data_IF_952712259962
#
_entry.id   IF_952712259962
#
_cell.length_a   1.000
_cell.length_b   1.000
_cell.length_c   1.000
_cell.angle_alpha   90.00
_cell.angle_beta   90.00
_cell.angle_gamma   90.00
#
_symmetry.space_group_name_H-M   'P 1'
#
loop_
_entity.id
_entity.type
_entity.pdbx_description
1 polymer ?
2 non-polymer ?
3 non-polymer ?
4 water ?
#
# COMPACT_ATOMS: atom_id res chain seq x y z
N UNK A 13 27.94 8.76 1.29
CA UNK A 13 27.82 8.40 2.73
C UNK A 13 26.50 7.73 3.04
N UNK A 14 26.53 6.65 3.82
CA UNK A 14 25.31 5.95 4.16
C UNK A 14 24.57 6.70 5.27
N UNK A 15 23.24 6.66 5.17
CA UNK A 15 22.38 7.34 6.14
C UNK A 15 22.02 6.42 7.28
N UNK A 16 21.76 7.01 8.44
CA UNK A 16 21.40 6.24 9.62
C UNK A 16 20.63 7.11 10.60
N UNK A 17 19.87 6.47 11.47
CA UNK A 17 19.07 7.17 12.48
C UNK A 17 19.94 7.67 13.62
N UNK A 18 19.68 8.89 14.07
CA UNK A 18 20.43 9.48 15.17
C UNK A 18 19.62 9.37 16.47
N UNK A 19 18.36 9.76 16.41
CA UNK A 19 17.48 9.68 17.57
C UNK A 19 16.01 9.70 17.18
N UNK A 20 15.16 9.22 18.09
CA UNK A 20 13.73 9.17 17.88
C UNK A 20 13.03 9.71 19.11
N UNK A 21 12.57 10.96 19.03
CA UNK A 21 11.89 11.60 20.15
C UNK A 21 10.37 11.46 20.05
N UNK A 22 9.75 10.99 21.13
CA UNK A 22 8.31 10.84 21.15
C UNK A 22 7.64 12.21 21.18
N UNK A 23 6.62 12.39 20.35
CA UNK A 23 5.90 13.66 20.29
C UNK A 23 4.56 13.52 21.00
N UNK A 24 3.82 12.48 20.63
CA UNK A 24 2.51 12.23 21.20
C UNK A 24 2.19 10.75 21.05
N UNK A 25 1.64 10.13 22.10
CA UNK A 25 1.32 8.72 22.04
C UNK A 25 -0.11 8.38 22.47
N UNK A 26 -0.83 7.70 21.59
CA UNK A 26 -2.19 7.29 21.89
C UNK A 26 -2.15 5.86 22.38
N UNK A 27 -3.29 5.19 22.39
CA UNK A 27 -3.32 3.79 22.82
C UNK A 27 -2.96 2.87 21.66
N UNK A 28 -3.05 3.39 20.45
CA UNK A 28 -2.77 2.60 19.26
C UNK A 28 -1.72 3.18 18.32
N UNK A 29 -1.61 4.51 18.31
CA UNK A 29 -0.66 5.18 17.42
C UNK A 29 0.16 6.25 18.12
N UNK A 30 1.39 6.45 17.65
CA UNK A 30 2.26 7.47 18.21
C UNK A 30 3.01 8.24 17.13
N UNK A 31 3.32 9.49 17.44
CA UNK A 31 4.04 10.36 16.53
C UNK A 31 5.44 10.60 17.09
N UNK A 32 6.44 10.54 16.21
CA UNK A 32 7.83 10.74 16.63
C UNK A 32 8.58 11.73 15.75
N UNK A 33 9.62 12.33 16.33
CA UNK A 33 10.46 13.27 15.60
C UNK A 33 11.73 12.48 15.34
N UNK A 34 11.98 12.16 14.08
CA UNK A 34 13.15 11.38 13.72
C UNK A 34 14.29 12.24 13.22
N UNK A 35 15.45 12.08 13.85
CA UNK A 35 16.64 12.82 13.45
C UNK A 35 17.56 11.81 12.80
N UNK A 36 17.98 12.08 11.57
CA UNK A 36 18.85 11.16 10.86
C UNK A 36 19.98 11.89 10.12
N UNK A 37 20.98 11.13 9.71
CA UNK A 37 22.12 11.69 8.98
C UNK A 37 21.90 11.51 7.48
N UNK A 38 22.08 12.58 6.72
CA UNK A 38 21.90 12.51 5.28
C UNK A 38 23.22 12.11 4.63
N UNK A 39 23.22 11.80 3.32
CA UNK A 39 24.45 11.40 2.61
C UNK A 39 25.61 12.38 2.67
N UNK A 40 25.30 13.66 2.84
CA UNK A 40 26.34 14.69 2.90
C UNK A 40 26.83 14.96 4.32
N UNK A 41 26.42 14.12 5.25
CA UNK A 41 26.83 14.30 6.63
C UNK A 41 26.06 15.36 7.38
N UNK A 42 24.94 15.79 6.80
CA UNK A 42 24.10 16.81 7.41
C UNK A 42 22.97 16.20 8.21
N UNK A 43 22.69 16.76 9.38
CA UNK A 43 21.62 16.27 10.23
C UNK A 43 20.27 16.83 9.75
N UNK A 44 19.28 15.95 9.61
CA UNK A 44 17.94 16.36 9.18
C UNK A 44 16.90 15.68 10.07
N UNK A 45 15.67 16.16 10.01
CA UNK A 45 14.59 15.60 10.82
C UNK A 45 13.45 15.10 9.94
N UNK A 46 12.56 14.32 10.56
CA UNK A 46 11.42 13.75 9.86
C UNK A 46 10.34 13.43 10.89
N UNK A 47 9.08 13.61 10.51
CA UNK A 47 7.97 13.29 11.42
C UNK A 47 7.48 11.89 11.07
N UNK A 48 7.66 10.96 12.00
CA UNK A 48 7.27 9.57 11.79
C UNK A 48 6.10 9.06 12.62
N UNK A 49 5.38 8.11 12.03
CA UNK A 49 4.23 7.49 12.69
C UNK A 49 4.54 6.02 12.96
N UNK A 50 4.09 5.53 14.11
CA UNK A 50 4.30 4.14 14.48
C UNK A 50 3.13 3.63 15.31
N UNK A 51 2.83 2.35 15.19
CA UNK A 51 1.75 1.76 15.98
C UNK A 51 2.36 1.32 17.31
N UNK A 52 1.57 1.42 18.38
CA UNK A 52 2.04 1.06 19.70
C UNK A 52 1.89 -0.43 19.98
N UNK A 53 1.22 -1.12 19.07
CA UNK A 53 0.95 -2.55 19.20
C UNK A 53 1.99 -3.48 18.55
N UNK A 54 3.00 -2.90 17.92
CA UNK A 54 4.03 -3.68 17.27
C UNK A 54 4.95 -4.42 18.25
N UNK A 55 5.15 -5.73 18.04
CA UNK A 55 6.05 -6.49 18.92
C UNK A 55 7.42 -6.48 18.28
N UNK A 56 8.44 -6.81 19.06
CA UNK A 56 9.81 -6.85 18.55
C UNK A 56 10.01 -7.98 17.56
N UNK A 57 10.74 -7.70 16.49
CA UNK A 57 11.03 -8.70 15.46
C UNK A 57 9.78 -9.27 14.81
N UNK A 58 8.72 -8.46 14.74
CA UNK A 58 7.46 -8.90 14.15
C UNK A 58 6.82 -7.79 13.33
N UNK A 59 6.28 -8.14 12.17
CA UNK A 59 5.62 -7.14 11.33
C UNK A 59 4.35 -6.74 12.07
N UNK A 60 3.75 -5.62 11.67
CA UNK A 60 2.54 -5.17 12.34
C UNK A 60 1.39 -6.13 12.10
N UNK A 61 1.18 -6.48 10.84
CA UNK A 61 0.10 -7.39 10.53
C UNK A 61 0.29 -8.13 9.23
N UNK A 62 -0.83 -8.55 8.65
CA UNK A 62 -0.82 -9.29 7.41
C UNK A 62 -2.02 -8.87 6.56
N UNK A 63 -1.86 -9.00 5.25
CA UNK A 63 -2.91 -8.72 4.28
C UNK A 63 -3.01 -10.08 3.60
N UNK A 64 -4.22 -10.55 3.36
CA UNK A 64 -4.41 -11.85 2.73
C UNK A 64 -4.94 -11.71 1.32
N UNK A 65 -4.34 -12.45 0.38
CA UNK A 65 -4.83 -12.45 -0.99
C UNK A 65 -5.51 -13.81 -1.09
N UNK A 66 -6.85 -13.83 -0.87
CA UNK A 66 -7.67 -15.03 -0.91
C UNK A 66 -8.16 -15.41 -2.29
N UNK A 67 -7.59 -16.48 -2.83
CA UNK A 67 -7.98 -16.93 -4.16
C UNK A 67 -9.01 -18.04 -4.02
N UNK A 68 -10.26 -17.72 -4.35
CA UNK A 68 -11.37 -18.66 -4.28
C UNK A 68 -11.38 -19.48 -5.57
N UNK A 69 -11.18 -20.79 -5.43
CA UNK A 69 -11.14 -21.67 -6.59
C UNK A 69 -12.36 -22.58 -6.66
N UNK A 70 -12.98 -22.62 -7.83
CA UNK A 70 -14.17 -23.44 -8.04
C UNK A 70 -14.11 -24.16 -9.38
N UNK A 71 -14.59 -25.40 -9.40
CA UNK A 71 -14.58 -26.22 -10.60
C UNK A 71 -15.27 -25.61 -11.81
N UNK A 72 -16.45 -25.02 -11.60
CA UNK A 72 -17.22 -24.45 -12.70
C UNK A 72 -17.03 -22.97 -12.94
N UNK A 73 -16.09 -22.34 -12.26
CA UNK A 73 -15.88 -20.90 -12.43
C UNK A 73 -14.42 -20.49 -12.43
N UNK A 74 -14.14 -19.34 -13.02
CA UNK A 74 -12.78 -18.82 -13.02
C UNK A 74 -12.53 -18.36 -11.58
N UNK A 75 -11.28 -18.18 -11.21
CA UNK A 75 -10.93 -17.77 -9.85
C UNK A 75 -11.48 -16.40 -9.48
N UNK A 76 -11.77 -16.24 -8.18
CA UNK A 76 -12.25 -14.98 -7.64
C UNK A 76 -11.26 -14.54 -6.57
N UNK A 77 -11.17 -13.24 -6.36
CA UNK A 77 -10.33 -12.68 -5.31
C UNK A 77 -11.34 -12.22 -4.26
N UNK A 78 -11.19 -12.71 -3.04
CA UNK A 78 -12.11 -12.34 -1.95
C UNK A 78 -11.66 -11.07 -1.24
N UNK A 79 -12.48 -10.02 -1.32
CA UNK A 79 -12.14 -8.76 -0.67
C UNK A 79 -13.20 -8.45 0.39
N UNK A 80 -12.93 -7.45 1.23
CA UNK A 80 -13.87 -7.04 2.27
C UNK A 80 -14.10 -5.54 2.23
N UNK A 81 -15.30 -5.13 2.63
CA UNK A 81 -15.67 -3.72 2.67
C UNK A 81 -15.94 -3.37 4.13
N UNK A 82 -15.32 -2.29 4.58
CA UNK A 82 -15.44 -1.84 5.96
C UNK A 82 -15.39 -0.33 6.04
N UNK A 83 -16.05 0.23 7.05
CA UNK A 83 -16.02 1.67 7.24
C UNK A 83 -14.67 1.90 7.92
N UNK A 84 -13.90 2.86 7.42
CA UNK A 84 -12.59 3.16 8.01
C UNK A 84 -12.59 4.59 8.54
N UNK A 85 -12.65 4.76 9.88
CA UNK A 85 -12.64 6.08 10.51
C UNK A 85 -11.61 7.07 9.97
N UNK A 86 -10.33 6.66 9.82
CA UNK A 86 -9.30 7.56 9.31
C UNK A 86 -9.65 8.10 7.92
N UNK A 87 -10.37 7.28 7.15
CA UNK A 87 -10.77 7.65 5.81
C UNK A 87 -12.14 8.37 5.78
N UNK A 88 -12.89 8.27 6.87
CA UNK A 88 -14.20 8.90 6.90
C UNK A 88 -15.15 8.28 5.91
N UNK A 89 -14.91 7.01 5.57
CA UNK A 89 -15.77 6.32 4.63
C UNK A 89 -15.45 4.83 4.52
N UNK A 90 -16.17 4.15 3.65
CA UNK A 90 -15.99 2.71 3.44
C UNK A 90 -14.84 2.43 2.47
N UNK A 91 -14.14 1.33 2.70
CA UNK A 91 -13.00 0.97 1.87
C UNK A 91 -13.06 -0.51 1.47
N UNK A 92 -12.50 -0.82 0.30
CA UNK A 92 -12.45 -2.19 -0.21
C UNK A 92 -10.99 -2.62 -0.11
N UNK A 93 -10.72 -3.63 0.70
CA UNK A 93 -9.35 -4.09 0.94
C UNK A 93 -9.21 -5.61 0.97
N UNK A 94 -7.96 -6.07 0.98
CA UNK A 94 -7.69 -7.50 1.11
C UNK A 94 -7.99 -7.73 2.59
N UNK A 95 -8.47 -8.93 2.97
CA UNK A 95 -8.73 -9.14 4.40
C UNK A 95 -7.37 -8.91 5.08
N UNK A 96 -7.36 -8.33 6.27
CA UNK A 96 -6.11 -8.06 6.95
C UNK A 96 -6.30 -7.97 8.44
N UNK A 97 -5.21 -8.04 9.19
CA UNK A 97 -5.32 -7.93 10.63
C UNK A 97 -3.94 -7.82 11.27
N UNK A 98 -3.90 -7.34 12.51
CA UNK A 98 -2.63 -7.22 13.23
C UNK A 98 -2.24 -8.61 13.70
N UNK A 99 -0.95 -8.91 13.73
CA UNK A 99 -0.50 -10.21 14.19
C UNK A 99 -0.56 -10.23 15.71
N UNK A 100 -1.20 -11.24 16.28
CA UNK A 100 -1.31 -11.36 17.73
C UNK A 100 -0.01 -11.91 18.31
N UNK A 101 0.22 -11.69 19.61
CA UNK A 101 1.44 -12.14 20.26
C UNK A 101 1.75 -13.63 20.09
N UNK A 102 2.97 -13.91 19.63
CA UNK A 102 3.43 -15.28 19.45
C UNK A 102 2.91 -15.97 18.22
N UNK A 103 1.94 -15.35 17.56
CA UNK A 103 1.30 -15.89 16.36
C UNK A 103 2.14 -15.62 15.09
N UNK A 104 2.33 -16.65 14.26
CA UNK A 104 3.10 -16.50 13.03
C UNK A 104 2.28 -15.77 11.96
N UNK A 105 2.95 -15.18 10.96
CA UNK A 105 2.24 -14.45 9.90
C UNK A 105 1.21 -15.36 9.24
N UNK A 106 1.64 -16.57 8.88
CA UNK A 106 0.76 -17.54 8.25
C UNK A 106 -0.49 -17.80 9.09
N UNK A 107 -0.31 -18.05 10.38
CA UNK A 107 -1.44 -18.32 11.26
C UNK A 107 -2.37 -17.12 11.36
N UNK A 108 -1.78 -15.93 11.47
CA UNK A 108 -2.57 -14.71 11.57
C UNK A 108 -3.44 -14.55 10.31
N UNK A 109 -2.87 -14.85 9.16
CA UNK A 109 -3.57 -14.73 7.88
C UNK A 109 -4.78 -15.66 7.79
N UNK A 110 -4.61 -16.93 8.15
CA UNK A 110 -5.72 -17.87 8.08
C UNK A 110 -6.80 -17.53 9.09
N UNK A 111 -6.41 -17.05 10.26
CA UNK A 111 -7.36 -16.68 11.31
C UNK A 111 -8.17 -15.45 10.91
N UNK A 112 -7.47 -14.40 10.44
CA UNK A 112 -8.15 -13.17 10.03
C UNK A 112 -9.06 -13.43 8.83
N UNK A 113 -8.62 -14.29 7.91
CA UNK A 113 -9.44 -14.59 6.73
C UNK A 113 -10.75 -15.25 7.17
N UNK A 114 -10.65 -16.21 8.07
CA UNK A 114 -11.83 -16.90 8.56
C UNK A 114 -12.70 -15.92 9.35
N UNK A 115 -12.08 -15.14 10.23
CA UNK A 115 -12.83 -14.17 11.04
C UNK A 115 -13.56 -13.12 10.21
N UNK A 116 -12.90 -12.61 9.17
CA UNK A 116 -13.51 -11.58 8.34
C UNK A 116 -14.37 -12.04 7.17
N UNK A 117 -14.12 -13.26 6.67
CA UNK A 117 -14.90 -13.74 5.53
C UNK A 117 -15.66 -15.03 5.79
N UNK A 118 -15.22 -15.81 6.77
CA UNK A 118 -15.87 -17.07 7.07
C UNK A 118 -15.23 -18.21 6.28
N UNK A 119 -14.35 -17.86 5.34
CA UNK A 119 -13.68 -18.88 4.52
C UNK A 119 -12.49 -19.54 5.22
N UNK A 120 -12.36 -20.85 5.00
CA UNK A 120 -11.26 -21.62 5.56
C UNK A 120 -10.32 -21.85 4.39
N UNK A 121 -9.11 -21.31 4.48
CA UNK A 121 -8.18 -21.48 3.37
C UNK A 121 -6.95 -22.31 3.67
N UNK A 122 -6.06 -22.34 2.67
CA UNK A 122 -4.81 -23.08 2.79
C UNK A 122 -3.69 -22.15 2.32
N UNK A 123 -2.58 -22.15 3.06
CA UNK A 123 -1.46 -21.29 2.71
C UNK A 123 -0.84 -21.68 1.38
N UNK A 124 -0.53 -20.69 0.56
CA UNK A 124 0.09 -20.92 -0.73
C UNK A 124 1.51 -20.36 -0.65
N UNK A 125 1.63 -19.14 -0.15
CA UNK A 125 2.93 -18.49 -0.01
C UNK A 125 2.88 -17.30 0.93
N UNK A 126 4.03 -16.89 1.43
CA UNK A 126 4.09 -15.79 2.37
C UNK A 126 5.27 -14.89 2.02
N UNK A 127 5.00 -13.60 1.85
CA UNK A 127 6.04 -12.64 1.51
C UNK A 127 6.83 -12.23 2.74
N UNK A 128 7.99 -11.60 2.53
CA UNK A 128 8.76 -11.16 3.68
C UNK A 128 8.03 -9.87 4.09
N UNK A 129 8.45 -9.21 5.16
CA UNK A 129 7.78 -7.98 5.59
C UNK A 129 7.94 -6.88 4.54
N UNK A 130 6.83 -6.28 4.13
CA UNK A 130 6.83 -5.20 3.14
C UNK A 130 6.29 -3.94 3.82
N UNK A 131 6.73 -2.76 3.41
CA UNK A 131 6.22 -1.53 4.05
C UNK A 131 4.95 -0.94 3.43
N UNK A 132 4.10 -0.42 4.30
CA UNK A 132 2.82 0.16 3.91
C UNK A 132 2.88 1.58 3.37
N UNK A 133 3.67 2.42 4.03
CA UNK A 133 3.80 3.81 3.62
C UNK A 133 5.09 4.30 4.29
N UNK A 134 6.25 3.91 3.72
CA UNK A 134 7.59 4.24 4.20
C UNK A 134 7.92 5.72 4.37
N UNK A 135 7.24 6.59 3.64
CA UNK A 135 7.51 8.00 3.77
C UNK A 135 6.80 8.63 4.96
N UNK A 136 5.95 7.84 5.62
CA UNK A 136 5.19 8.34 6.75
C UNK A 136 5.31 7.48 8.01
N UNK A 137 5.19 6.17 7.86
CA UNK A 137 5.23 5.28 9.01
C UNK A 137 6.18 4.11 8.84
N UNK A 138 6.36 3.35 9.92
CA UNK A 138 7.24 2.18 9.90
C UNK A 138 6.40 0.91 9.80
N UNK A 139 5.12 1.07 9.53
CA UNK A 139 4.19 -0.05 9.42
C UNK A 139 4.54 -1.05 8.33
N UNK A 140 4.57 -2.32 8.71
CA UNK A 140 4.90 -3.40 7.78
C UNK A 140 3.90 -4.54 7.94
N UNK A 141 3.76 -5.32 6.87
CA UNK A 141 2.87 -6.47 6.88
C UNK A 141 3.48 -7.57 6.04
N UNK A 142 2.91 -8.75 6.18
CA UNK A 142 3.29 -9.88 5.35
C UNK A 142 2.08 -10.04 4.44
N UNK A 143 2.33 -10.19 3.13
CA UNK A 143 1.24 -10.41 2.20
C UNK A 143 1.21 -11.92 2.05
N UNK A 144 0.11 -12.53 2.49
CA UNK A 144 0.00 -13.98 2.47
C UNK A 144 -1.02 -14.44 1.44
N UNK A 145 -0.58 -15.25 0.49
CA UNK A 145 -1.50 -15.77 -0.53
C UNK A 145 -2.13 -17.04 0.01
N UNK A 146 -3.46 -17.08 -0.04
CA UNK A 146 -4.21 -18.20 0.47
C UNK A 146 -5.24 -18.68 -0.55
N UNK A 147 -5.31 -19.99 -0.74
CA UNK A 147 -6.28 -20.54 -1.69
C UNK A 147 -7.48 -21.05 -0.89
N UNK A 148 -8.67 -20.94 -1.48
CA UNK A 148 -9.90 -21.38 -0.84
C UNK A 148 -10.64 -22.34 -1.77
N UNK A 149 -10.92 -23.55 -1.29
CA UNK A 149 -11.65 -24.52 -2.11
C UNK A 149 -13.13 -24.17 -2.02
N UNK A 150 -13.61 -23.41 -2.99
CA UNK A 150 -14.99 -22.98 -2.99
C UNK A 150 -16.04 -24.04 -3.23
N UNK A 151 -15.63 -25.25 -3.59
CA UNK A 151 -16.59 -26.33 -3.83
C UNK A 151 -16.79 -27.22 -2.60
N UNK A 152 -15.85 -27.13 -1.67
CA UNK A 152 -15.94 -27.92 -0.46
C UNK A 152 -17.19 -27.52 0.31
N UNK A 153 -17.95 -28.50 0.76
CA UNK A 153 -19.18 -28.27 1.50
C UNK A 153 -18.96 -27.31 2.67
N UNK A 154 -17.76 -27.36 3.24
CA UNK A 154 -17.42 -26.49 4.37
C UNK A 154 -17.50 -25.02 4.00
N UNK A 155 -17.10 -24.68 2.77
CA UNK A 155 -17.12 -23.29 2.31
C UNK A 155 -18.38 -22.95 1.51
N UNK A 156 -19.45 -23.71 1.71
CA UNK A 156 -20.69 -23.47 0.98
C UNK A 156 -21.43 -22.26 1.55
N UNK A 157 -21.58 -22.23 2.87
CA UNK A 157 -22.27 -21.13 3.53
C UNK A 157 -21.32 -20.42 4.50
N UNK A 158 -20.37 -19.63 3.97
CA UNK A 158 -19.43 -18.92 4.83
C UNK A 158 -20.04 -17.70 5.50
N UNK A 159 -19.68 -17.47 6.75
CA UNK A 159 -20.19 -16.32 7.50
C UNK A 159 -19.11 -15.78 8.44
N UNK A 160 -18.79 -14.49 8.31
CA UNK A 160 -17.77 -13.88 9.16
C UNK A 160 -18.10 -14.01 10.65
N UNK A 161 -17.10 -13.77 11.48
CA UNK A 161 -17.26 -13.82 12.94
C UNK A 161 -16.49 -12.62 13.50
N UNK A 162 -16.96 -11.40 13.16
CA UNK A 162 -16.33 -10.15 13.61
C UNK A 162 -16.44 -9.90 15.12
N UNK A 163 -15.62 -8.98 15.60
CA UNK A 163 -15.63 -8.64 17.01
C UNK A 163 -16.68 -7.62 17.38
N UNK A 164 -16.59 -7.11 18.60
CA UNK A 164 -17.54 -6.12 19.10
C UNK A 164 -17.72 -4.93 18.16
N UNK A 165 -16.65 -4.17 17.95
CA UNK A 165 -16.73 -3.01 17.08
C UNK A 165 -16.29 -3.32 15.66
N UNK A 166 -16.88 -4.34 15.05
CA UNK A 166 -16.52 -4.72 13.69
C UNK A 166 -17.67 -5.31 12.88
N UNK A 167 -17.85 -4.78 11.68
CA UNK A 167 -18.87 -5.27 10.76
C UNK A 167 -18.27 -5.25 9.36
N UNK A 168 -17.91 -6.43 8.88
CA UNK A 168 -17.30 -6.54 7.56
C UNK A 168 -18.25 -7.12 6.53
N UNK A 169 -18.18 -6.57 5.33
CA UNK A 169 -18.99 -7.04 4.22
C UNK A 169 -18.03 -7.76 3.29
N UNK A 170 -18.42 -8.92 2.80
CA UNK A 170 -17.56 -9.67 1.91
C UNK A 170 -17.93 -9.41 0.45
N UNK A 171 -16.94 -9.12 -0.37
CA UNK A 171 -17.14 -8.86 -1.78
C UNK A 171 -16.12 -9.64 -2.60
N UNK A 172 -16.58 -10.66 -3.31
CA UNK A 172 -15.68 -11.47 -4.12
C UNK A 172 -15.80 -11.07 -5.59
N UNK A 173 -14.66 -10.78 -6.22
CA UNK A 173 -14.66 -10.36 -7.61
C UNK A 173 -13.81 -11.28 -8.48
N UNK A 174 -14.21 -11.43 -9.75
CA UNK A 174 -13.49 -12.29 -10.71
C UNK A 174 -12.05 -11.82 -10.92
N UNK A 175 -11.12 -12.76 -10.79
CA UNK A 175 -9.71 -12.44 -10.95
C UNK A 175 -9.40 -11.93 -12.36
N UNK A 176 -10.03 -12.53 -13.37
CA UNK A 176 -9.77 -12.13 -14.76
C UNK A 176 -10.37 -10.78 -15.17
N UNK A 177 -11.11 -10.14 -14.28
CA UNK A 177 -11.73 -8.85 -14.59
C UNK A 177 -11.76 -7.96 -13.34
N UNK A 178 -10.72 -8.10 -12.51
CA UNK A 178 -10.64 -7.36 -11.28
C UNK A 178 -10.62 -5.84 -11.37
N UNK A 179 -9.70 -5.29 -12.17
CA UNK A 179 -9.61 -3.84 -12.30
C UNK A 179 -10.93 -3.20 -12.71
N UNK A 180 -11.55 -3.75 -13.76
CA UNK A 180 -12.84 -3.23 -14.24
C UNK A 180 -13.92 -3.25 -13.15
N UNK A 181 -14.00 -4.35 -12.42
CA UNK A 181 -14.99 -4.49 -11.36
C UNK A 181 -14.74 -3.52 -10.21
N UNK A 182 -13.46 -3.26 -9.92
CA UNK A 182 -13.09 -2.32 -8.87
C UNK A 182 -13.48 -0.90 -9.30
N UNK A 183 -13.24 -0.59 -10.57
CA UNK A 183 -13.60 0.73 -11.09
C UNK A 183 -15.10 0.96 -10.97
N UNK A 184 -15.89 -0.08 -11.21
CA UNK A 184 -17.34 0.00 -11.13
C UNK A 184 -17.80 0.30 -9.70
N UNK A 185 -17.18 -0.36 -8.73
CA UNK A 185 -17.50 -0.16 -7.32
C UNK A 185 -17.24 1.28 -6.90
N UNK A 186 -16.12 1.84 -7.37
CA UNK A 186 -15.75 3.21 -7.05
C UNK A 186 -16.77 4.20 -7.62
N UNK A 187 -17.14 3.97 -8.87
CA UNK A 187 -18.09 4.83 -9.56
C UNK A 187 -19.51 4.77 -9.01
N UNK A 188 -19.98 3.56 -8.75
CA UNK A 188 -21.35 3.36 -8.28
C UNK A 188 -21.58 3.49 -6.77
N UNK A 189 -20.53 3.38 -5.97
CA UNK A 189 -20.70 3.47 -4.52
C UNK A 189 -19.85 4.57 -3.87
N UNK A 190 -20.01 4.73 -2.56
CA UNK A 190 -19.23 5.69 -1.80
C UNK A 190 -18.07 4.85 -1.28
N UNK A 191 -17.17 4.46 -2.18
CA UNK A 191 -16.04 3.60 -1.81
C UNK A 191 -14.66 4.01 -2.30
N UNK A 192 -13.65 3.65 -1.52
CA UNK A 192 -12.26 3.91 -1.86
C UNK A 192 -11.59 2.54 -1.89
N UNK A 193 -10.85 2.27 -2.96
CA UNK A 193 -10.17 0.99 -3.09
C UNK A 193 -8.77 1.12 -2.48
N UNK A 194 -8.29 0.08 -1.83
CA UNK A 194 -6.96 0.08 -1.22
C UNK A 194 -5.89 0.07 -2.33
N UNK A 195 -4.78 0.77 -2.10
CA UNK A 195 -3.70 0.84 -3.08
C UNK A 195 -3.08 -0.52 -3.45
N UNK A 196 -2.99 -1.42 -2.48
CA UNK A 196 -2.42 -2.75 -2.74
C UNK A 196 -3.37 -3.55 -3.61
N UNK A 197 -4.66 -3.46 -3.31
CA UNK A 197 -5.66 -4.18 -4.10
C UNK A 197 -5.58 -3.66 -5.54
N UNK A 198 -5.52 -2.35 -5.69
CA UNK A 198 -5.47 -1.78 -7.04
C UNK A 198 -4.17 -2.11 -7.77
N UNK A 199 -3.04 -2.14 -7.06
CA UNK A 199 -1.78 -2.47 -7.70
C UNK A 199 -1.84 -3.90 -8.20
N UNK A 200 -2.45 -4.77 -7.40
CA UNK A 200 -2.58 -6.18 -7.76
C UNK A 200 -3.42 -6.27 -9.03
N UNK A 201 -4.53 -5.55 -9.04
CA UNK A 201 -5.43 -5.55 -10.20
C UNK A 201 -4.78 -5.02 -11.47
N UNK A 202 -3.95 -3.99 -11.34
CA UNK A 202 -3.27 -3.42 -12.51
C UNK A 202 -2.30 -4.44 -13.13
N UNK A 203 -1.53 -5.15 -12.30
CA UNK A 203 -0.59 -6.14 -12.83
C UNK A 203 -1.34 -7.29 -13.49
N UNK A 204 -2.47 -7.69 -12.92
CA UNK A 204 -3.25 -8.77 -13.53
C UNK A 204 -3.65 -8.31 -14.93
N UNK A 205 -3.95 -7.02 -15.07
CA UNK A 205 -4.32 -6.46 -16.37
C UNK A 205 -3.11 -6.37 -17.28
N UNK A 206 -2.01 -5.82 -16.76
CA UNK A 206 -0.77 -5.67 -17.52
C UNK A 206 -0.16 -6.99 -17.96
N UNK A 207 -0.29 -8.02 -17.13
CA UNK A 207 0.24 -9.32 -17.49
C UNK A 207 -0.57 -9.88 -18.65
N UNK A 208 -1.89 -9.81 -18.53
CA UNK A 208 -2.79 -10.31 -19.56
C UNK A 208 -2.38 -9.85 -20.96
N UNK A 209 -2.83 -8.66 -21.35
CA UNK A 209 -2.53 -8.10 -22.67
C UNK A 209 -1.04 -8.24 -23.00
N UNK B 13 -26.85 -0.20 10.07
CA UNK B 13 -26.97 1.21 9.59
C UNK B 13 -25.68 1.76 9.02
N UNK B 14 -25.80 2.83 8.24
CA UNK B 14 -24.64 3.49 7.62
C UNK B 14 -23.77 4.06 8.73
N UNK B 15 -22.45 3.92 8.58
CA UNK B 15 -21.54 4.47 9.58
C UNK B 15 -21.05 5.80 9.07
N UNK B 16 -20.69 6.70 9.98
CA UNK B 16 -20.22 8.03 9.60
C UNK B 16 -19.44 8.68 10.73
N UNK B 17 -18.72 9.75 10.38
CA UNK B 17 -17.90 10.47 11.35
C UNK B 17 -18.73 11.46 12.19
N UNK B 18 -18.57 11.40 13.50
CA UNK B 18 -19.29 12.32 14.41
C UNK B 18 -18.40 13.53 14.67
N UNK B 19 -17.13 13.29 14.95
CA UNK B 19 -16.22 14.38 15.21
C UNK B 19 -14.76 13.95 15.11
N UNK B 20 -13.88 14.93 14.96
CA UNK B 20 -12.45 14.69 14.88
C UNK B 20 -11.77 15.65 15.84
N UNK B 21 -11.10 15.10 16.84
CA UNK B 21 -10.42 15.93 17.83
C UNK B 21 -8.92 15.88 17.62
N UNK B 22 -8.31 17.04 17.44
CA UNK B 22 -6.87 17.11 17.23
C UNK B 22 -6.13 16.69 18.49
N UNK B 23 -5.12 15.83 18.33
CA UNK B 23 -4.33 15.37 19.47
C UNK B 23 -2.94 16.01 19.41
N UNK B 24 -2.38 16.07 18.21
CA UNK B 24 -1.06 16.65 18.01
C UNK B 24 -0.82 16.91 16.53
N UNK B 25 -0.50 18.17 16.22
CA UNK B 25 -0.24 18.55 14.84
C UNK B 25 1.19 19.00 14.66
N UNK B 26 1.85 18.44 13.65
CA UNK B 26 3.22 18.81 13.38
C UNK B 26 3.29 19.63 12.10
N UNK B 27 4.50 19.72 11.56
CA UNK B 27 4.73 20.47 10.33
C UNK B 27 4.25 19.67 9.13
N UNK B 28 4.30 18.34 9.24
CA UNK B 28 3.89 17.49 8.13
C UNK B 28 2.78 16.51 8.45
N UNK B 29 2.74 16.03 9.68
CA UNK B 29 1.73 15.06 10.07
C UNK B 29 1.03 15.42 11.37
N UNK B 30 -0.22 15.00 11.52
CA UNK B 30 -0.97 15.25 12.73
C UNK B 30 -1.72 13.99 13.16
N UNK B 31 -2.03 13.92 14.45
CA UNK B 31 -2.74 12.78 15.02
C UNK B 31 -4.07 13.28 15.59
N UNK B 32 -5.14 12.55 15.31
CA UNK B 32 -6.46 12.95 15.79
C UNK B 32 -7.24 11.79 16.41
N UNK B 33 -8.21 12.14 17.25
CA UNK B 33 -9.07 11.15 17.87
C UNK B 33 -10.39 11.28 17.12
N UNK B 34 -10.75 10.23 16.40
CA UNK B 34 -11.97 10.21 15.61
C UNK B 34 -13.10 9.52 16.36
N UNK B 35 -14.29 10.12 16.32
CA UNK B 35 -15.46 9.51 16.94
C UNK B 35 -16.42 9.26 15.79
N UNK B 36 -16.96 8.04 15.72
CA UNK B 36 -17.86 7.68 14.63
C UNK B 36 -19.01 6.84 15.15
N UNK B 37 -20.04 6.70 14.33
CA UNK B 37 -21.22 5.92 14.69
C UNK B 37 -21.13 4.55 14.04
N UNK B 38 -21.19 3.47 14.84
CA UNK B 38 -21.12 2.14 14.27
C UNK B 38 -22.48 1.70 13.75
N UNK B 39 -22.55 0.53 13.09
CA UNK B 39 -23.81 0.03 12.53
C UNK B 39 -24.98 -0.10 13.50
N UNK B 40 -24.68 -0.37 14.77
CA UNK B 40 -25.74 -0.53 15.77
C UNK B 40 -26.27 0.79 16.33
N UNK B 41 -25.53 1.86 16.13
CA UNK B 41 -25.98 3.16 16.63
C UNK B 41 -25.18 3.60 17.84
N UNK B 42 -24.09 2.88 18.11
CA UNK B 42 -23.21 3.19 19.23
C UNK B 42 -22.02 3.98 18.72
N UNK B 43 -21.54 4.92 19.53
CA UNK B 43 -20.39 5.75 19.14
C UNK B 43 -19.10 5.11 19.64
N UNK B 44 -18.09 5.07 18.78
CA UNK B 44 -16.79 4.51 19.11
C UNK B 44 -15.71 5.47 18.66
N UNK B 45 -14.49 5.28 19.17
CA UNK B 45 -13.39 6.15 18.79
C UNK B 45 -12.34 5.40 18.00
N UNK B 46 -11.41 6.15 17.41
CA UNK B 46 -10.34 5.58 16.62
C UNK B 46 -9.24 6.64 16.52
N UNK B 47 -7.99 6.19 16.49
CA UNK B 47 -6.88 7.13 16.38
C UNK B 47 -6.49 7.18 14.90
N UNK B 48 -6.56 8.38 14.33
CA UNK B 48 -6.25 8.57 12.92
C UNK B 48 -5.13 9.56 12.64
N UNK B 49 -4.41 9.30 11.54
CA UNK B 49 -3.32 10.16 11.13
C UNK B 49 -3.63 10.83 9.79
N UNK B 50 -3.19 12.07 9.63
CA UNK B 50 -3.41 12.82 8.39
C UNK B 50 -2.19 13.67 8.06
N UNK B 51 -1.96 13.91 6.77
CA UNK B 51 -0.85 14.74 6.33
C UNK B 51 -1.36 16.18 6.39
N UNK B 52 -0.54 17.09 6.88
CA UNK B 52 -0.92 18.50 6.99
C UNK B 52 -0.82 19.22 5.66
N UNK B 53 -0.21 18.57 4.68
CA UNK B 53 -0.04 19.14 3.34
C UNK B 53 -1.22 18.84 2.43
N UNK B 54 -2.10 17.94 2.86
CA UNK B 54 -3.26 17.54 2.08
C UNK B 54 -4.17 18.73 1.76
N UNK B 55 -4.54 18.85 0.48
CA UNK B 55 -5.44 19.92 0.04
C UNK B 55 -6.80 19.31 -0.23
N UNK B 56 -7.86 20.03 0.12
CA UNK B 56 -9.22 19.53 -0.09
C UNK B 56 -9.45 19.24 -1.57
N UNK B 57 -10.30 18.26 -1.85
CA UNK B 57 -10.64 17.88 -3.22
C UNK B 57 -9.52 17.20 -4.00
N UNK B 58 -8.39 16.91 -3.35
CA UNK B 58 -7.29 16.26 -4.04
C UNK B 58 -6.51 15.27 -3.17
N UNK B 59 -6.03 14.20 -3.81
CA UNK B 59 -5.28 13.16 -3.13
C UNK B 59 -3.96 13.73 -2.61
N UNK B 60 -3.29 12.98 -1.73
CA UNK B 60 -2.01 13.44 -1.19
C UNK B 60 -0.90 13.42 -2.24
N UNK B 61 -0.85 12.34 -3.02
CA UNK B 61 0.18 12.25 -4.03
C UNK B 61 -0.11 11.23 -5.12
N UNK B 62 0.95 10.83 -5.81
CA UNK B 62 0.86 9.84 -6.88
C UNK B 62 2.00 8.85 -6.75
N UNK B 63 1.79 7.65 -7.30
CA UNK B 63 2.84 6.63 -7.32
C UNK B 63 2.89 6.29 -8.80
N UNK B 64 4.07 6.15 -9.35
CA UNK B 64 4.21 5.85 -10.78
C UNK B 64 4.69 4.44 -11.07
N UNK B 65 4.00 3.75 -11.95
CA UNK B 65 4.43 2.41 -12.37
C UNK B 65 5.05 2.69 -13.74
N UNK B 66 6.39 2.84 -13.76
CA UNK B 66 7.11 3.13 -15.00
C UNK B 66 7.60 1.89 -15.72
N UNK B 67 7.05 1.68 -16.92
CA UNK B 67 7.40 0.54 -17.75
C UNK B 67 8.36 0.99 -18.85
N UNK B 68 9.63 0.65 -18.70
CA UNK B 68 10.66 1.01 -19.68
C UNK B 68 10.61 0.02 -20.83
N UNK B 69 10.30 0.52 -22.02
CA UNK B 69 10.16 -0.32 -23.20
C UNK B 69 11.22 -0.07 -24.27
N UNK B 70 11.69 -1.16 -24.87
CA UNK B 70 12.71 -1.10 -25.91
C UNK B 70 12.50 -2.22 -26.91
N UNK B 71 12.60 -1.88 -28.19
CA UNK B 71 12.45 -2.86 -29.25
C UNK B 71 13.38 -4.06 -29.02
N UNK B 72 12.84 -5.26 -29.18
CA UNK B 72 13.60 -6.50 -29.04
C UNK B 72 14.20 -6.74 -27.64
N UNK B 73 13.64 -6.09 -26.63
CA UNK B 73 14.09 -6.23 -25.24
C UNK B 73 12.90 -6.57 -24.35
N UNK B 74 13.18 -7.12 -23.16
CA UNK B 74 12.11 -7.42 -22.20
C UNK B 74 11.75 -6.05 -21.64
N UNK B 75 10.55 -5.92 -21.09
CA UNK B 75 10.14 -4.66 -20.49
C UNK B 75 10.72 -4.62 -19.09
N UNK B 76 11.07 -3.43 -18.61
CA UNK B 76 11.61 -3.27 -17.27
C UNK B 76 10.73 -2.33 -16.45
N UNK B 77 10.70 -2.54 -15.14
CA UNK B 77 9.93 -1.70 -14.22
C UNK B 77 10.97 -0.84 -13.51
N UNK B 78 10.82 0.48 -13.59
CA UNK B 78 11.77 1.39 -12.95
C UNK B 78 11.36 1.66 -11.51
N UNK B 79 12.25 1.33 -10.57
CA UNK B 79 11.97 1.53 -9.15
C UNK B 79 13.01 2.45 -8.54
N UNK B 80 12.74 2.95 -7.36
CA UNK B 80 13.70 3.81 -6.68
C UNK B 80 13.99 3.28 -5.29
N UNK B 81 15.22 3.51 -4.84
CA UNK B 81 15.67 3.07 -3.53
C UNK B 81 16.06 4.32 -2.76
N UNK B 82 15.49 4.50 -1.57
CA UNK B 82 15.78 5.67 -0.75
C UNK B 82 15.79 5.33 0.73
N UNK B 83 16.54 6.11 1.50
CA UNK B 83 16.58 5.93 2.94
C UNK B 83 15.30 6.56 3.43
N UNK B 84 14.53 5.80 4.22
CA UNK B 84 13.27 6.30 4.76
C UNK B 84 13.31 6.36 6.28
N UNK B 85 13.43 7.58 6.84
CA UNK B 85 13.49 7.80 8.29
C UNK B 85 12.49 7.01 9.13
N UNK B 86 11.21 6.99 8.74
CA UNK B 86 10.23 6.24 9.52
C UNK B 86 10.58 4.76 9.64
N UNK B 87 11.17 4.23 8.58
CA UNK B 87 11.58 2.83 8.51
C UNK B 87 12.98 2.59 9.11
N UNK B 88 13.74 3.68 9.26
CA UNK B 88 15.09 3.55 9.80
C UNK B 88 16.02 2.81 8.87
N UNK B 89 15.63 2.69 7.61
CA UNK B 89 16.45 1.99 6.62
C UNK B 89 16.01 2.30 5.21
N UNK B 90 16.61 1.61 4.23
CA UNK B 90 16.28 1.83 2.83
C UNK B 90 15.09 1.00 2.35
N UNK B 91 14.33 1.59 1.43
CA UNK B 91 13.16 0.94 0.87
C UNK B 91 13.16 0.99 -0.65
N UNK B 92 12.60 -0.03 -1.28
CA UNK B 92 12.49 -0.11 -2.75
C UNK B 92 11.04 0.24 -3.05
N UNK B 93 10.81 1.28 -3.84
CA UNK B 93 9.44 1.73 -4.13
C UNK B 93 9.22 2.18 -5.57
N UNK B 94 7.96 2.39 -5.92
CA UNK B 94 7.61 2.92 -7.23
C UNK B 94 7.92 4.41 -7.04
N UNK B 95 8.43 5.09 -8.09
CA UNK B 95 8.71 6.52 -7.87
C UNK B 95 7.38 7.14 -7.43
N UNK B 96 7.43 8.10 -6.50
CA UNK B 96 6.21 8.72 -6.00
C UNK B 96 6.47 10.09 -5.37
N UNK B 97 5.43 10.89 -5.27
CA UNK B 97 5.59 12.21 -4.68
C UNK B 97 4.27 12.86 -4.34
N UNK B 98 4.31 13.93 -3.57
CA UNK B 98 3.10 14.64 -3.19
C UNK B 98 2.66 15.50 -4.38
N UNK B 99 1.36 15.63 -4.57
CA UNK B 99 0.83 16.44 -5.66
C UNK B 99 0.95 17.92 -5.32
N UNK B 100 1.58 18.68 -6.21
CA UNK B 100 1.74 20.12 -6.00
C UNK B 100 0.40 20.82 -6.08
N UNK B 101 0.34 22.01 -5.47
CA UNK B 101 -0.89 22.79 -5.45
C UNK B 101 -1.36 23.10 -6.87
N UNK B 102 -2.58 22.70 -7.21
CA UNK B 102 -3.12 22.96 -8.52
C UNK B 102 -2.67 22.02 -9.63
N UNK B 103 -1.66 21.22 -9.35
CA UNK B 103 -1.11 20.28 -10.32
C UNK B 103 -2.01 19.04 -10.47
N UNK B 104 -2.21 18.56 -11.70
CA UNK B 104 -3.04 17.37 -11.93
C UNK B 104 -2.23 16.12 -11.59
N UNK B 105 -2.91 14.98 -11.33
CA UNK B 105 -2.21 13.73 -10.99
C UNK B 105 -1.27 13.29 -12.10
N UNK B 106 -1.70 13.43 -13.36
CA UNK B 106 -0.87 13.04 -14.49
C UNK B 106 0.41 13.87 -14.56
N UNK B 107 0.29 15.17 -14.33
CA UNK B 107 1.44 16.06 -14.36
C UNK B 107 2.38 15.74 -13.21
N UNK B 108 1.81 15.45 -12.05
CA UNK B 108 2.60 15.09 -10.88
C UNK B 108 3.39 13.84 -11.22
N UNK B 109 2.70 12.88 -11.82
CA UNK B 109 3.32 11.61 -12.20
C UNK B 109 4.56 11.82 -13.08
N UNK B 110 4.37 12.42 -14.24
CA UNK B 110 5.48 12.67 -15.15
C UNK B 110 6.58 13.52 -14.51
N UNK B 111 6.20 14.48 -13.68
CA UNK B 111 7.17 15.35 -13.01
C UNK B 111 8.01 14.59 -12.00
N UNK B 112 7.34 13.84 -11.12
CA UNK B 112 8.05 13.05 -10.10
C UNK B 112 8.93 11.98 -10.76
N UNK B 113 8.42 11.36 -11.81
CA UNK B 113 9.19 10.33 -12.50
C UNK B 113 10.50 10.92 -13.02
N UNK B 114 10.40 12.09 -13.65
CA UNK B 114 11.60 12.73 -14.19
C UNK B 114 12.56 13.16 -13.09
N UNK B 115 12.03 13.79 -12.04
CA UNK B 115 12.87 14.24 -10.94
C UNK B 115 13.59 13.10 -10.22
N UNK B 116 12.86 12.01 -9.98
CA UNK B 116 13.44 10.88 -9.26
C UNK B 116 14.23 9.88 -10.10
N UNK B 117 13.93 9.76 -11.39
CA UNK B 117 14.65 8.79 -12.21
C UNK B 117 15.32 9.40 -13.43
N UNK B 118 14.90 10.61 -13.80
CA UNK B 118 15.45 11.26 -14.97
C UNK B 118 14.75 10.86 -16.26
N UNK B 119 13.88 9.85 -16.19
CA UNK B 119 13.15 9.39 -17.37
C UNK B 119 11.95 10.28 -17.69
N UNK B 120 11.68 10.43 -18.98
CA UNK B 120 10.54 11.24 -19.45
C UNK B 120 9.57 10.26 -20.10
N UNK B 121 8.40 10.06 -19.48
CA UNK B 121 7.46 9.12 -20.02
C UNK B 121 6.14 9.64 -20.57
N UNK B 122 5.32 8.69 -21.00
CA UNK B 122 4.01 8.99 -21.54
C UNK B 122 2.96 8.31 -20.65
N UNK B 123 1.86 9.01 -20.39
CA UNK B 123 0.80 8.45 -19.57
C UNK B 123 0.08 7.31 -20.28
N UNK B 124 -0.10 6.20 -19.58
CA UNK B 124 -0.79 5.04 -20.14
C UNK B 124 -2.18 5.01 -19.52
N UNK B 125 -2.23 5.12 -18.20
CA UNK B 125 -3.50 5.13 -17.47
C UNK B 125 -3.33 5.70 -16.06
N UNK B 126 -4.44 6.15 -15.49
CA UNK B 126 -4.43 6.75 -14.15
C UNK B 126 -5.60 6.20 -13.33
N UNK B 127 -5.30 5.78 -12.10
CA UNK B 127 -6.32 5.23 -11.23
C UNK B 127 -7.04 6.31 -10.45
N UNK B 128 -8.17 5.95 -9.80
CA UNK B 128 -8.90 6.94 -9.01
C UNK B 128 -8.07 7.00 -7.73
N UNK B 129 -8.36 7.94 -6.84
CA UNK B 129 -7.61 8.03 -5.59
C UNK B 129 -7.81 6.72 -4.81
N UNK B 130 -6.71 6.11 -4.37
CA UNK B 130 -6.77 4.87 -3.59
C UNK B 130 -6.05 5.09 -2.25
N UNK B 131 -6.49 4.39 -1.20
CA UNK B 131 -5.89 4.57 0.12
C UNK B 131 -4.61 3.78 0.42
N UNK B 132 -3.67 4.46 1.07
CA UNK B 132 -2.36 3.89 1.43
C UNK B 132 -2.38 2.94 2.64
N UNK B 133 -3.13 3.31 3.68
CA UNK B 133 -3.20 2.49 4.89
C UNK B 133 -4.44 2.95 5.66
N UNK B 134 -5.63 2.63 5.14
CA UNK B 134 -6.96 2.99 5.67
C UNK B 134 -7.21 2.79 7.17
N UNK B 135 -6.68 1.71 7.74
CA UNK B 135 -6.88 1.48 9.15
C UNK B 135 -6.09 2.46 10.01
N UNK B 136 -5.23 3.23 9.37
CA UNK B 136 -4.38 4.17 10.11
C UNK B 136 -4.45 5.64 9.70
N UNK B 137 -4.41 5.91 8.39
CA UNK B 137 -4.43 7.30 7.91
C UNK B 137 -5.45 7.52 6.80
N UNK B 138 -5.60 8.77 6.36
CA UNK B 138 -6.54 9.10 5.28
C UNK B 138 -5.75 9.33 3.99
N UNK B 139 -4.47 8.98 4.04
CA UNK B 139 -3.58 9.15 2.89
C UNK B 139 -4.05 8.43 1.64
N UNK B 140 -4.08 9.18 0.53
CA UNK B 140 -4.52 8.65 -0.76
C UNK B 140 -3.59 9.06 -1.89
N UNK B 141 -3.54 8.24 -2.94
CA UNK B 141 -2.70 8.53 -4.09
C UNK B 141 -3.39 8.05 -5.34
N UNK B 142 -2.88 8.52 -6.47
CA UNK B 142 -3.36 8.07 -7.77
C UNK B 142 -2.19 7.24 -8.23
N UNK B 143 -2.45 6.01 -8.67
CA UNK B 143 -1.39 5.14 -9.18
C UNK B 143 -1.45 5.38 -10.69
N UNK B 144 -0.38 5.95 -11.23
CA UNK B 144 -0.33 6.29 -12.65
C UNK B 144 0.59 5.37 -13.44
N UNK B 145 0.03 4.65 -14.40
CA UNK B 145 0.84 3.77 -15.24
C UNK B 145 1.46 4.61 -16.35
N UNK B 146 2.78 4.59 -16.44
CA UNK B 146 3.50 5.36 -17.44
C UNK B 146 4.49 4.53 -18.25
N UNK B 147 4.57 4.78 -19.55
CA UNK B 147 5.49 4.04 -20.40
C UNK B 147 6.67 4.93 -20.80
N UNK B 148 7.86 4.36 -20.80
CA UNK B 148 9.07 5.10 -21.15
C UNK B 148 9.67 4.50 -22.42
N UNK B 149 9.86 5.34 -23.43
CA UNK B 149 10.45 4.88 -24.69
C UNK B 149 11.95 4.80 -24.48
N UNK B 150 12.44 3.61 -24.18
CA UNK B 150 13.85 3.44 -23.96
C UNK B 150 14.68 3.65 -25.21
N UNK B 151 14.03 3.71 -26.37
CA UNK B 151 14.76 3.91 -27.61
C UNK B 151 14.92 5.38 -28.01
N UNK B 152 14.35 6.29 -27.22
CA UNK B 152 14.49 7.71 -27.50
C UNK B 152 15.76 8.22 -26.84
N UNK B 153 16.50 9.06 -27.56
CA UNK B 153 17.76 9.61 -27.09
C UNK B 153 17.70 10.23 -25.70
N UNK B 154 16.61 10.95 -25.43
CA UNK B 154 16.45 11.62 -24.14
C UNK B 154 16.38 10.64 -22.97
N UNK B 155 16.01 9.40 -23.28
CA UNK B 155 15.90 8.37 -22.27
C UNK B 155 17.12 7.44 -22.25
N UNK B 156 18.10 7.73 -23.12
CA UNK B 156 19.31 6.92 -23.19
C UNK B 156 20.15 7.10 -21.94
N UNK B 157 20.39 8.36 -21.58
CA UNK B 157 21.17 8.69 -20.40
C UNK B 157 20.38 9.65 -19.51
N UNK B 158 19.35 9.13 -18.82
CA UNK B 158 18.53 9.96 -17.93
C UNK B 158 19.20 10.17 -16.59
N UNK B 159 19.11 11.38 -16.07
CA UNK B 159 19.72 11.70 -14.78
C UNK B 159 18.72 12.33 -13.80
N UNK B 160 18.61 11.76 -12.60
CA UNK B 160 17.70 12.27 -11.58
C UNK B 160 18.03 13.73 -11.21
N UNK B 161 16.98 14.49 -10.93
CA UNK B 161 17.12 15.90 -10.54
C UNK B 161 16.35 16.03 -9.22
N UNK B 162 16.94 15.51 -8.13
CA UNK B 162 16.35 15.53 -6.78
C UNK B 162 16.37 16.88 -6.06
N UNK B 163 15.62 16.94 -4.97
CA UNK B 163 15.55 18.16 -4.18
C UNK B 163 16.79 18.29 -3.31
N UNK B 164 16.78 19.27 -2.41
CA UNK B 164 17.90 19.52 -1.53
C UNK B 164 18.14 18.38 -0.55
N UNK B 165 17.05 17.84 0.00
CA UNK B 165 17.17 16.75 0.95
C UNK B 165 16.72 15.41 0.41
N UNK B 166 16.82 15.23 -0.90
CA UNK B 166 16.42 13.97 -1.51
C UNK B 166 17.61 13.28 -2.17
N UNK B 167 17.74 11.99 -1.91
CA UNK B 167 18.83 11.19 -2.45
C UNK B 167 18.24 9.86 -2.91
N UNK B 168 18.16 9.69 -4.22
CA UNK B 168 17.55 8.51 -4.81
C UNK B 168 18.47 7.68 -5.69
N UNK B 169 18.28 6.36 -5.64
CA UNK B 169 19.04 5.44 -6.45
C UNK B 169 18.02 4.75 -7.35
N UNK B 170 18.28 4.74 -8.66
CA UNK B 170 17.38 4.12 -9.62
C UNK B 170 17.74 2.66 -9.84
N UNK B 171 16.73 1.80 -9.72
CA UNK B 171 16.92 0.37 -9.90
C UNK B 171 15.82 -0.16 -10.83
N UNK B 172 16.20 -0.54 -12.04
CA UNK B 172 15.25 -1.07 -13.02
C UNK B 172 15.37 -2.59 -13.07
N UNK B 173 14.25 -3.27 -12.84
CA UNK B 173 14.22 -4.73 -12.86
C UNK B 173 13.29 -5.25 -13.95
N UNK B 174 13.64 -6.40 -14.55
CA UNK B 174 12.82 -7.00 -15.60
C UNK B 174 11.40 -7.28 -15.11
N UNK B 175 10.40 -6.87 -15.89
CA UNK B 175 9.01 -7.09 -15.53
C UNK B 175 8.67 -8.58 -15.58
N UNK B 176 9.27 -9.28 -16.53
CA UNK B 176 9.05 -10.71 -16.71
C UNK B 176 9.51 -11.58 -15.53
N UNK B 177 10.39 -11.04 -14.69
CA UNK B 177 10.90 -11.79 -13.54
C UNK B 177 10.93 -10.89 -12.30
N UNK B 178 9.98 -9.96 -12.22
CA UNK B 178 9.96 -8.98 -11.13
C UNK B 178 10.06 -9.51 -9.70
N UNK B 179 9.17 -10.41 -9.31
CA UNK B 179 9.16 -10.95 -7.95
C UNK B 179 10.49 -11.59 -7.56
N UNK B 180 11.04 -12.43 -8.44
CA UNK B 180 12.29 -13.10 -8.17
C UNK B 180 13.44 -12.11 -8.05
N UNK B 181 13.45 -11.09 -8.90
CA UNK B 181 14.49 -10.09 -8.84
C UNK B 181 14.38 -9.26 -7.56
N UNK B 182 13.16 -9.00 -7.12
CA UNK B 182 12.96 -8.26 -5.87
C UNK B 182 13.54 -9.08 -4.72
N UNK B 183 13.29 -10.40 -4.73
CA UNK B 183 13.82 -11.26 -3.68
C UNK B 183 15.34 -11.26 -3.67
N UNK B 184 15.95 -11.24 -4.87
CA UNK B 184 17.40 -11.23 -4.98
C UNK B 184 18.00 -9.94 -4.42
N UNK B 185 17.30 -8.83 -4.56
CA UNK B 185 17.81 -7.58 -4.02
C UNK B 185 17.79 -7.64 -2.50
N UNK B 186 16.72 -8.20 -1.96
CA UNK B 186 16.54 -8.33 -0.52
C UNK B 186 17.51 -9.32 0.13
N UNK B 187 17.99 -10.29 -0.65
CA UNK B 187 18.91 -11.28 -0.13
C UNK B 187 20.31 -10.66 0.07
N UNK B 188 20.61 -9.62 -0.70
CA UNK B 188 21.89 -8.94 -0.64
C UNK B 188 22.14 -8.09 0.60
N UNK B 189 21.08 -7.49 1.12
CA UNK B 189 21.23 -6.59 2.25
C UNK B 189 19.91 -6.29 2.94
N UNK B 190 20.00 -5.53 4.04
CA UNK B 190 18.79 -5.14 4.75
C UNK B 190 18.12 -4.10 3.85
N UNK B 191 16.97 -4.47 3.33
CA UNK B 191 16.19 -3.62 2.41
C UNK B 191 14.74 -4.03 2.59
N UNK B 192 13.81 -3.10 2.41
CA UNK B 192 12.39 -3.43 2.53
C UNK B 192 11.69 -3.00 1.25
N UNK B 193 10.91 -3.91 0.67
CA UNK B 193 10.17 -3.60 -0.54
C UNK B 193 8.78 -3.04 -0.16
N UNK B 194 8.34 -2.05 -0.91
CA UNK B 194 7.04 -1.44 -0.66
C UNK B 194 5.94 -2.46 -0.93
N UNK B 195 4.85 -2.40 -0.17
CA UNK B 195 3.75 -3.36 -0.34
C UNK B 195 3.04 -3.26 -1.69
N UNK B 196 2.99 -2.07 -2.28
CA UNK B 196 2.34 -1.90 -3.57
C UNK B 196 3.22 -2.52 -4.66
N UNK B 197 4.53 -2.32 -4.56
CA UNK B 197 5.47 -2.91 -5.51
C UNK B 197 5.37 -4.44 -5.43
N UNK B 198 5.33 -4.97 -4.21
CA UNK B 198 5.23 -6.42 -4.04
C UNK B 198 3.87 -6.97 -4.54
N UNK B 199 2.78 -6.28 -4.23
CA UNK B 199 1.46 -6.72 -4.70
C UNK B 199 1.47 -6.81 -6.24
N UNK B 200 2.04 -5.80 -6.88
CA UNK B 200 2.14 -5.75 -8.33
C UNK B 200 2.92 -6.98 -8.83
N UNK B 201 4.11 -7.19 -8.26
CA UNK B 201 4.96 -8.31 -8.63
C UNK B 201 4.27 -9.67 -8.43
N UNK B 202 3.52 -9.80 -7.33
CA UNK B 202 2.81 -11.03 -7.03
C UNK B 202 1.79 -11.35 -8.11
N UNK B 203 0.98 -10.35 -8.46
CA UNK B 203 -0.05 -10.53 -9.47
C UNK B 203 0.52 -10.88 -10.85
N UNK B 204 1.71 -10.35 -11.17
CA UNK B 204 2.32 -10.68 -12.44
C UNK B 204 2.51 -12.20 -12.52
N UNK B 205 2.85 -12.82 -11.39
CA UNK B 205 3.04 -14.26 -11.35
C UNK B 205 1.70 -15.00 -11.27
N UNK B 206 0.77 -14.50 -10.47
CA UNK B 206 -0.55 -15.13 -10.30
C UNK B 206 -1.45 -15.04 -11.55
N UNK B 207 -1.22 -14.04 -12.39
CA UNK B 207 -2.03 -13.87 -13.60
C UNK B 207 -2.08 -15.10 -14.50
N UNK B 208 -3.17 -15.20 -15.26
CA UNK B 208 -3.41 -16.30 -16.17
C UNK B 208 -3.45 -17.58 -15.36
N UNK B 209 -4.54 -17.78 -14.62
CA UNK B 209 -4.69 -18.96 -13.78
C UNK B 209 -6.04 -19.65 -13.99
X LIG C 1 -9.04 -6.46 9.63
X LIG D 1 -9.60 -8.32 11.87
X LIG E 1 -7.59 -8.69 14.50
X LIG F 1 9.41 10.68 -3.60
X LIG G 1 9.97 13.44 -5.01
X LIG H 1 8.11 16.02 -4.46
X LIG I 1 -7.25 -5.84 12.87
X LIG I 1 -8.00 -4.87 13.91
X LIG I 1 -7.28 -4.34 15.03
X LIG I 1 -8.23 -3.72 16.05
X LIG I 1 -7.50 -3.04 17.10
X LIG I 1 -9.13 -2.66 15.42
X LIG I 1 -10.29 -3.29 14.86
X LIG I 1 -9.52 -1.92 16.70
X LIG I 1 -10.32 -2.76 17.52
X LIG I 1 -8.13 -1.76 17.31
X LIG I 1 -7.38 -0.74 16.55
X LIG I 1 -6.45 -0.98 15.63
X LIG I 1 -5.98 0.19 15.16
X LIG I 1 -6.63 1.16 15.78
X LIG I 1 -6.58 2.55 15.72
X LIG I 1 -5.74 3.16 14.89
X LIG I 1 -7.39 3.27 16.52
X LIG I 1 -8.23 2.67 17.35
X LIG I 1 -8.30 1.35 17.43
X LIG I 1 -7.52 0.58 16.67
X LIG I 1 -6.07 -4.72 12.07
X LIG I 1 -6.87 -3.83 10.69
X LIG I 1 -7.56 -2.64 11.22
X LIG I 1 -5.60 -3.33 9.84
X LIG I 1 -4.75 -4.30 9.21
X LIG I 1 -3.65 -3.61 8.40
X LIG I 1 -4.24 -2.69 7.47
X LIG I 1 -2.82 -2.74 9.36
X LIG I 1 -1.44 -3.14 9.38
X LIG I 1 -2.98 -1.33 8.80
X LIG I 1 -2.04 -1.13 7.74
X LIG I 1 -4.39 -1.47 8.21
X LIG I 1 -4.67 -0.39 7.32
X LIG I 1 -6.46 -6.84 13.62
X LIG I 1 -7.63 -4.79 9.86
X LIG I 1 -8.20 -6.32 11.84
X LIG J 1 7.74 13.70 -2.03
X LIG J 1 8.54 14.48 -0.88
X LIG J 1 7.82 15.32 0.03
X LIG J 1 8.78 16.21 0.84
X LIG J 1 8.06 17.02 1.80
X LIG J 1 9.78 15.39 1.65
X LIG J 1 10.92 15.11 0.83
X LIG J 1 10.15 16.43 2.69
X LIG J 1 10.84 17.52 2.09
X LIG J 1 8.73 16.88 3.07
X LIG J 1 8.06 15.82 3.85
X LIG J 1 7.07 15.05 3.44
X LIG J 1 6.70 14.23 4.41
X LIG J 1 7.47 14.48 5.47
X LIG J 1 7.55 13.97 6.76
X LIG J 1 6.73 13.00 7.16
X LIG J 1 8.46 14.47 7.61
X LIG J 1 9.28 15.43 7.22
X LIG J 1 9.23 15.94 6.01
X LIG J 1 8.35 15.49 5.11
X LIG J 1 6.62 12.64 -1.09
X LIG J 1 7.37 11.03 -0.76
X LIG J 1 8.12 11.10 0.51
X LIG J 1 6.09 10.10 -0.52
X LIG J 1 5.13 9.91 -1.57
X LIG J 1 4.14 8.80 -1.24
X LIG J 1 4.83 7.60 -0.88
X LIG J 1 3.40 9.12 0.06
X LIG J 1 2.38 8.13 0.24
X LIG J 1 4.52 8.92 1.07
X LIG J 1 3.97 8.48 2.32
X LIG J 1 5.35 7.80 0.45
X LIG J 1 5.21 6.59 1.20
X LIG J 1 6.92 14.66 -2.81
X LIG J 1 8.07 10.53 -1.96
X LIG J 1 8.68 12.83 -2.78
#
# INVERSE_FOLDING_TARGET
>A
MESQEPTESSQNGKQYIISEELISEGKWVKLEKTTYMDPTGKTRTWESVKRTTRKEQTADGVAVIPVLQRTLHYECIVLVKQFRPPMGGYCIEFPAGLIDDGETPEAAALRELEEETGYKGDIAECSPAVCMDPGLSNCTIHIVTVTINGDDAENARPKPKPGDGEFVEVISLPKNDLLQRLDALVAEEHLTVDARVYSYALALKHANAK
>B
MESQEPTESSQNGKQYIISEELISEGKWVKLEKTTYMDPTGKTRTWESVKRTTRKEQTADGVAVIPVLQRTLHYECIVLVKQFRPPMGGYCIEFPAGLIDDGETPEAAALRELEEETGYKGDIAECSPAVCMDPGLSNCTIHIVTVTINGDDAENARPKPKPGDGEFVEVISLPKNDLLQRLDALVAEEHLTVDARVYSYALALKHANAK
>C hetero
1 MG MG
>D hetero
1 MG MG
>E hetero
1 MG MG
>F hetero
1 MG MG
>G hetero
1 MG MG
>H hetero
1 MG MG
>I hetero
1 ADV PA O5' C5' C4' O4' C3' O3' C2' O2' C1' N9 C8 N7 C5 C6 N6 N1 C2 N3 C4 CX PB O1B OR5 CR5 CR4 OR4 CR3 OR3 CR2 OR2 CR1 OR1 O2A O2B O1A
>J hetero
1 ADV PA O5' C5' C4' O4' C3' O3' C2' O2' C1' N9 C8 N7 C5 C6 N6 N1 C2 N3 C4 CX PB O1B OR5 CR5 CR4 OR4 CR3 OR3 CR2 OR2 CR1 OR1 O2A O2B O1A
#
